data_IF_597555772082
#
_entry.id   IF_597555772082
#
_cell.length_a   1.000
_cell.length_b   1.000
_cell.length_c   1.000
_cell.angle_alpha   90.00
_cell.angle_beta   90.00
_cell.angle_gamma   90.00
#
_symmetry.space_group_name_H-M   'P 1'
#
loop_
_entity.id
_entity.type
_entity.pdbx_description
1 polymer ?
#
# COMPACT_ATOMS: atom_id res chain seq x y z
N UNK A 1 8.52 16.38 -47.98
CA UNK A 1 9.31 15.86 -46.91
C UNK A 1 8.20 15.13 -46.07
N UNK A 2 8.12 13.48 -46.07
CA UNK A 2 7.19 12.98 -45.34
C UNK A 2 8.06 12.68 -43.98
N UNK A 3 7.38 12.95 -42.76
CA UNK A 3 7.80 12.65 -41.17
C UNK A 3 7.61 10.90 -41.18
N UNK A 4 8.72 10.11 -41.15
CA UNK A 4 8.20 9.01 -41.04
C UNK A 4 8.23 8.83 -39.32
N UNK A 5 7.04 9.11 -39.03
CA UNK A 5 6.75 8.38 -37.15
C UNK A 5 7.23 7.20 -37.15
N UNK A 6 8.29 7.13 -36.78
CA UNK A 6 8.97 5.58 -36.83
C UNK A 6 8.36 5.43 -34.92
N UNK A 7 7.34 4.30 -35.15
CA UNK A 7 6.97 4.05 -34.65
C UNK A 7 7.54 2.97 -33.26
N UNK A 8 8.20 3.67 -32.09
CA UNK A 8 8.83 3.02 -31.14
C UNK A 8 8.19 1.25 -31.13
N UNK A 9 8.86 0.49 -30.83
CA UNK A 9 8.60 -0.91 -30.68
C UNK A 9 7.42 -1.05 -29.29
N UNK A 10 6.75 -1.34 -29.82
CA UNK A 10 5.52 -1.39 -28.07
C UNK A 10 6.54 -2.13 -27.10
N UNK A 11 7.25 -3.11 -27.37
CA UNK A 11 7.87 -3.61 -26.66
C UNK A 11 9.69 -3.86 -26.07
N UNK A 12 9.43 -1.66 -25.29
CA UNK A 12 10.80 -1.44 -25.13
C UNK A 12 11.47 -2.80 -24.09
N UNK A 13 12.54 -2.20 -23.32
CA UNK A 13 13.03 -2.53 -22.16
C UNK A 13 12.40 -2.30 -20.98
N UNK A 14 12.10 -0.28 -20.83
CA UNK A 14 11.72 0.27 -19.79
C UNK A 14 9.61 -0.78 -19.79
N UNK A 15 8.93 -1.29 -20.63
CA UNK A 15 7.52 -1.74 -20.40
C UNK A 15 7.86 -3.31 -20.32
N UNK A 16 8.73 -3.94 -20.98
CA UNK A 16 9.09 -5.42 -20.08
C UNK A 16 9.65 -5.27 -18.75
N UNK A 17 10.36 -4.19 -18.17
CA UNK A 17 10.81 -3.97 -16.64
C UNK A 17 9.72 -3.78 -16.09
N UNK A 18 9.07 -2.70 -16.48
CA UNK A 18 7.50 -2.77 -15.77
C UNK A 18 6.90 -3.88 -14.98
N UNK A 19 6.71 -4.62 -16.52
CA UNK A 19 6.07 -6.10 -16.01
C UNK A 19 6.72 -6.89 -15.29
N UNK A 20 7.29 -6.88 -15.75
CA UNK A 20 8.63 -8.02 -14.32
C UNK A 20 8.45 -7.38 -13.04
N UNK A 21 8.65 -6.35 -13.07
CA UNK A 21 8.11 -5.31 -11.44
C UNK A 21 7.09 -5.43 -10.70
N UNK A 22 6.15 -5.44 -11.81
CA UNK A 22 4.71 -4.85 -11.27
C UNK A 22 4.12 -6.51 -11.00
N UNK A 23 4.62 -7.97 -11.85
CA UNK A 23 4.60 -8.89 -11.61
C UNK A 23 5.24 -9.14 -10.16
N UNK A 24 6.13 -9.01 -9.77
CA UNK A 24 7.20 -8.92 -8.59
C UNK A 24 6.37 -8.54 -7.20
N UNK A 25 6.06 -6.70 -7.32
CA UNK A 25 5.44 -6.63 -6.21
C UNK A 25 3.86 -6.99 -5.69
N UNK A 26 3.42 -7.40 -7.18
CA UNK A 26 2.18 -8.27 -7.08
C UNK A 26 1.80 -9.25 -6.46
N UNK A 27 2.94 -10.22 -6.88
CA UNK A 27 3.09 -11.53 -5.59
C UNK A 27 3.36 -11.11 -5.06
N UNK A 28 4.38 -10.27 -4.32
CA UNK A 28 4.35 -10.13 -2.65
C UNK A 28 3.04 -9.73 -1.90
N UNK A 29 2.18 -8.93 -2.56
CA UNK A 29 0.80 -8.89 -2.35
C UNK A 29 -0.06 -9.61 -2.17
N UNK A 30 0.16 -10.90 -3.20
CA UNK A 30 -0.44 -12.07 -3.05
C UNK A 30 -0.35 -13.36 -2.22
N UNK A 31 0.46 -13.39 -1.96
CA UNK A 31 1.38 -14.07 -0.54
C UNK A 31 1.03 -13.27 1.16
N UNK A 32 1.54 -12.47 1.13
CA UNK A 32 1.15 -11.58 2.11
C UNK A 32 -0.47 -11.75 2.41
N UNK A 33 -0.76 -11.37 1.72
CA UNK A 33 -2.19 -11.35 2.21
C UNK A 33 -3.53 -13.05 2.09
N UNK A 34 -3.03 -14.17 1.39
CA UNK A 34 -2.70 -15.37 1.09
C UNK A 34 -3.44 -16.09 3.18
N UNK A 35 -2.50 -15.36 3.80
CA UNK A 35 -2.52 -16.00 5.06
C UNK A 35 -3.70 -15.34 5.55
N UNK A 36 -4.36 -14.26 5.63
CA UNK A 36 -5.76 -13.70 5.51
C UNK A 36 -6.58 -14.47 5.04
N UNK A 37 -6.66 -14.92 3.80
CA UNK A 37 -7.30 -15.88 3.00
C UNK A 37 -7.56 -17.45 3.48
N UNK A 38 -6.88 -17.50 4.35
CA UNK A 38 -6.19 -18.88 4.50
C UNK A 38 -6.65 -19.16 6.08
N UNK A 39 -6.57 -18.60 6.46
CA UNK A 39 -6.85 -18.57 8.23
C UNK A 39 -8.30 -19.12 8.60
N UNK A 40 -9.06 -18.74 7.61
CA UNK A 40 -10.87 -19.22 8.53
C UNK A 40 -10.16 -20.91 8.17
N UNK A 41 -9.86 -21.36 7.11
CA UNK A 41 -9.12 -23.24 6.97
C UNK A 41 -8.56 -23.56 7.78
N UNK A 42 -6.90 -22.38 8.24
CA UNK A 42 -6.12 -23.19 9.39
C UNK A 42 -6.52 -23.22 10.41
N UNK A 43 -7.20 -22.12 10.80
CA UNK A 43 -7.32 -21.33 12.79
C UNK A 43 -8.20 -22.72 13.09
N UNK A 44 -9.11 -23.59 12.50
CA UNK A 44 -9.59 -24.97 13.45
C UNK A 44 -8.37 -26.13 13.55
N UNK A 45 -7.97 -26.20 12.52
CA UNK A 45 -7.30 -27.19 12.47
C UNK A 45 -5.49 -27.12 13.53
N UNK A 46 -4.94 -25.74 13.63
CA UNK A 46 -4.32 -25.63 14.47
C UNK A 46 -4.39 -25.01 15.77
N UNK A 47 -5.63 -24.72 15.88
CA UNK A 47 -6.46 -23.47 17.23
C UNK A 47 -5.65 -22.73 17.50
N UNK A 48 -5.90 -21.69 16.16
CA UNK A 48 -5.32 -20.52 16.28
C UNK A 48 -6.00 -19.35 16.72
N UNK A 49 -5.76 -18.00 17.69
CA UNK A 49 -6.90 -17.53 18.25
C UNK A 49 -6.71 -16.16 17.32
N UNK A 50 -7.64 -15.56 17.46
CA UNK A 50 -7.57 -13.78 16.76
C UNK A 50 -6.27 -13.16 17.23
N UNK A 51 -5.94 -12.91 18.16
CA UNK A 51 -4.64 -12.33 18.93
C UNK A 51 -2.98 -13.05 18.03
N UNK A 52 -3.55 -14.45 18.08
CA UNK A 52 -2.46 -14.86 17.20
C UNK A 52 -2.37 -14.27 15.68
N UNK A 53 -3.72 -14.62 15.12
CA UNK A 53 -3.62 -13.58 13.49
C UNK A 53 -2.83 -12.15 13.75
N UNK A 54 -3.17 -11.72 14.50
CA UNK A 54 -2.98 -9.96 14.47
C UNK A 54 -1.03 -10.01 15.13
N UNK A 55 -0.38 -10.76 15.79
CA UNK A 55 1.02 -11.30 15.82
C UNK A 55 1.42 -11.44 14.80
N UNK A 56 0.83 -12.68 14.50
CA UNK A 56 1.64 -12.81 13.37
C UNK A 56 1.85 -12.28 11.69
N UNK A 57 0.52 -11.27 11.42
CA UNK A 57 0.35 -9.98 10.39
C UNK A 57 1.06 -8.99 11.33
N UNK A 58 1.42 -8.68 12.25
CA UNK A 58 2.65 -7.82 13.22
C UNK A 58 3.89 -8.19 12.66
N UNK A 59 4.05 -9.36 12.95
CA UNK A 59 5.59 -9.89 12.89
C UNK A 59 5.78 -9.88 11.86
N UNK A 60 5.19 -10.14 10.87
CA UNK A 60 5.42 -9.33 8.98
C UNK A 60 5.57 -7.87 9.02
N UNK A 61 4.87 -7.11 9.36
CA UNK A 61 4.89 -5.90 9.10
C UNK A 61 5.85 -5.20 9.76
N UNK A 62 6.41 -5.60 11.26
CA UNK A 62 7.81 -5.20 11.39
C UNK A 62 8.92 -5.37 10.59
N UNK A 63 9.51 -6.65 10.58
CA UNK A 63 10.08 -7.66 10.00
C UNK A 63 10.49 -6.62 8.22
N UNK A 64 9.22 -6.45 7.43
CA UNK A 64 9.52 -6.05 6.44
C UNK A 64 9.74 -4.19 6.56
N UNK A 65 9.09 -3.58 7.54
CA UNK A 65 10.22 -2.66 7.38
C UNK A 65 11.37 -2.40 8.19
N UNK A 66 11.71 -2.92 9.19
CA UNK A 66 13.28 -3.20 9.09
C UNK A 66 14.15 -3.69 7.75
N UNK A 67 13.59 -4.93 7.46
CA UNK A 67 14.73 -5.26 6.42
C UNK A 67 14.21 -4.16 4.82
N UNK A 68 13.47 -3.89 4.81
CA UNK A 68 13.45 -3.08 4.14
C UNK A 68 14.19 -1.59 3.57
N UNK A 69 14.45 -0.97 5.20
CA UNK A 69 15.03 0.14 5.41
C UNK A 69 16.71 -0.27 4.99
N UNK A 70 16.84 -1.29 5.62
CA UNK A 70 18.41 -1.77 5.97
C UNK A 70 18.97 -2.55 4.71
N UNK A 71 18.06 -3.08 3.65
CA UNK A 71 18.58 -3.56 2.45
C UNK A 71 18.48 -2.53 1.63
N UNK A 72 17.80 -1.05 1.56
CA UNK A 72 17.57 0.11 0.94
C UNK A 72 19.15 0.68 0.87
N UNK A 73 19.37 1.04 1.92
CA UNK A 73 20.80 1.23 2.42
C UNK A 73 21.98 0.99 2.06
N UNK A 74 22.04 -0.57 2.27
CA UNK A 74 22.58 -1.61 2.06
C UNK A 74 22.98 -1.40 0.35
N UNK A 75 22.08 -1.64 -0.29
CA UNK A 75 22.25 -1.35 -1.89
C UNK A 75 22.26 -0.16 -2.68
N UNK A 76 22.03 0.95 -2.06
CA UNK A 76 22.22 2.31 -2.46
C UNK A 76 24.14 2.62 -1.56
N UNK A 77 24.46 1.54 -1.04
CA UNK A 77 25.77 2.05 -0.99
C UNK A 77 26.93 1.40 -1.53
N UNK A 78 26.27 -0.06 -2.05
CA UNK A 78 26.86 -0.62 -2.65
C UNK A 78 26.49 -1.06 -4.51
N UNK A 79 25.47 -0.30 -4.76
CA UNK A 79 24.86 -0.29 -6.40
C UNK A 79 24.77 -1.99 -6.80
N UNK A 80 24.39 -2.70 -5.27
CA UNK A 80 23.82 -3.81 -5.73
C UNK A 80 22.19 -4.03 -6.11
N UNK A 81 21.62 -4.18 -6.83
CA UNK A 81 20.10 -4.64 -7.03
C UNK A 81 19.59 -5.80 -7.45
N UNK A 82 19.90 -5.90 -8.83
CA UNK A 82 19.42 -7.00 -8.77
C UNK A 82 19.46 -8.07 -8.32
N UNK A 83 20.82 -8.98 -7.64
CA UNK A 83 20.78 -10.02 -7.22
C UNK A 83 20.23 -9.99 -5.63
N UNK A 84 19.93 -8.75 -5.02
CA UNK A 84 19.33 -8.53 -4.09
C UNK A 84 17.81 -9.00 -4.35
N UNK A 85 17.35 -8.57 -5.30
CA UNK A 85 16.34 -8.48 -5.60
C UNK A 85 15.34 -10.12 -6.04
N UNK A 86 16.41 -10.65 -6.84
CA UNK A 86 16.64 -12.05 -6.44
C UNK A 86 16.13 -13.06 -5.63
N UNK A 87 17.62 -12.61 -4.79
CA UNK A 87 17.25 -13.22 -3.49
C UNK A 87 15.99 -13.06 -2.26
N UNK A 88 15.39 -11.72 -2.86
CA UNK A 88 14.50 -11.50 -2.06
C UNK A 88 13.30 -12.48 -2.20
N UNK A 89 12.73 -12.08 -3.69
CA UNK A 89 11.95 -12.82 -4.68
C UNK A 89 12.20 -14.52 -3.73
N UNK A 90 13.24 -15.53 -4.05
CA UNK A 90 13.39 -16.57 -4.17
C UNK A 90 13.22 -16.76 -2.46
N UNK A 91 13.79 -15.59 -1.51
CA UNK A 91 13.26 -15.83 -0.17
C UNK A 91 12.16 -16.22 0.28
N UNK A 92 11.11 -15.00 -0.12
CA UNK A 92 9.57 -14.68 0.28
C UNK A 92 8.90 -16.11 -0.66
N UNK A 93 9.47 -16.47 -1.67
CA UNK A 93 8.62 -17.75 -2.35
C UNK A 93 8.88 -19.32 -1.61
N UNK A 94 10.50 -19.61 -1.15
CA UNK A 94 10.48 -20.39 0.00
C UNK A 94 10.01 -20.41 1.02
N UNK A 95 9.84 -19.17 1.65
CA UNK A 95 8.70 -18.68 3.03
C UNK A 95 7.02 -19.10 2.94
N UNK A 96 6.80 -18.91 1.56
CA UNK A 96 5.18 -19.14 1.00
C UNK A 96 5.39 -20.80 1.26
N UNK A 97 5.88 -21.42 0.62
CA UNK A 97 5.93 -22.73 0.78
C UNK A 97 5.95 -23.25 1.85
N UNK A 98 6.91 -22.88 2.98
CA UNK A 98 7.03 -23.59 3.88
C UNK A 98 5.51 -22.77 5.26
N UNK A 99 5.52 -22.00 4.54
CA UNK A 99 3.54 -21.78 5.32
C UNK A 99 2.62 -22.84 5.16
N UNK A 100 2.88 -23.36 4.23
CA UNK A 100 1.97 -24.70 4.00
C UNK A 100 2.56 -25.87 5.18
N UNK A 101 3.82 -26.04 5.54
CA UNK A 101 4.53 -26.80 6.30
C UNK A 101 4.15 -26.70 7.96
N UNK A 102 3.55 -25.49 8.26
CA UNK A 102 3.17 -25.11 9.60
C UNK A 102 2.48 -26.22 10.26
N UNK A 103 3.26 -26.50 11.89
CA UNK A 103 2.47 -27.36 12.27
C UNK A 103 1.82 -26.43 13.79
N UNK A 104 1.98 -25.42 13.46
CA UNK A 104 1.16 -24.51 15.25
C UNK A 104 1.43 -23.31 14.84
N UNK A 105 1.27 -22.70 16.02
CA UNK A 105 1.44 -20.60 15.59
C UNK A 105 3.23 -20.25 16.08
N UNK A 106 4.39 -21.47 16.63
CA UNK A 106 5.49 -20.92 16.45
C UNK A 106 6.05 -20.99 15.82
N UNK A 107 5.65 -21.89 14.41
CA UNK A 107 6.07 -21.94 13.00
C UNK A 107 5.75 -21.15 12.04
N UNK A 108 4.46 -21.10 12.69
CA UNK A 108 3.94 -19.85 11.37
C UNK A 108 4.05 -18.45 11.62
N UNK A 109 4.68 -17.96 12.85
CA UNK A 109 4.95 -16.36 13.09
C UNK A 109 6.73 -16.78 12.99
N UNK A 110 7.49 -17.38 13.08
CA UNK A 110 8.57 -17.21 12.74
C UNK A 110 8.84 -17.39 11.14
N UNK A 111 8.02 -18.23 10.41
CA UNK A 111 7.93 -17.61 8.56
C UNK A 111 7.40 -16.75 8.40
N UNK A 112 6.20 -16.13 8.81
CA UNK A 112 5.93 -14.77 8.60
C UNK A 112 7.27 -13.65 8.57
N UNK A 113 7.43 -13.59 9.54
CA UNK A 113 8.61 -12.78 10.31
C UNK A 113 9.99 -13.18 9.06
N UNK A 114 10.36 -14.50 8.81
CA UNK A 114 11.14 -14.75 7.60
C UNK A 114 10.52 -14.26 6.52
N UNK A 115 9.66 -14.30 6.00
CA UNK A 115 9.00 -13.51 4.63
C UNK A 115 8.98 -12.09 4.60
N UNK A 116 8.57 -11.30 5.98
CA UNK A 116 8.95 -10.08 6.31
C UNK A 116 10.40 -9.53 5.50
N UNK A 117 11.36 -10.35 6.33
CA UNK A 117 12.77 -10.16 5.92
C UNK A 117 13.32 -10.09 4.17
N UNK A 118 12.54 -11.09 3.48
CA UNK A 118 12.72 -10.95 2.54
C UNK A 118 11.65 -10.95 1.54
N UNK A 119 10.93 -9.96 1.98
CA UNK A 119 9.75 -9.21 1.21
C UNK A 119 10.22 -7.83 1.19
N UNK A 120 10.98 -7.03 2.11
CA UNK A 120 10.96 -5.96 2.51
C UNK A 120 11.98 -5.02 1.80
N UNK A 121 12.96 -5.95 0.56
CA UNK A 121 13.84 -5.18 -0.34
C UNK A 121 13.05 -5.34 -1.60
N UNK A 122 11.91 -5.84 -1.62
CA UNK A 122 11.78 -5.61 -3.08
C UNK A 122 10.66 -4.32 -3.36
N UNK A 123 10.16 -3.87 -2.33
CA UNK A 123 9.94 -2.19 -2.89
C UNK A 123 10.71 -1.36 -3.26
N UNK A 124 11.79 -1.36 -2.16
CA UNK A 124 12.56 0.17 -2.55
C UNK A 124 13.80 -0.81 -4.05
N UNK A 125 14.20 -1.76 -4.07
CA UNK A 125 14.94 -2.06 -4.88
C UNK A 125 13.94 -1.93 -6.50
N UNK A 126 13.02 -2.35 -6.41
CA UNK A 126 11.99 -2.17 -8.02
C UNK A 126 12.07 -0.53 -8.03
N UNK A 127 11.34 -0.09 -7.28
CA UNK A 127 11.69 1.44 -7.34
C UNK A 127 12.67 1.78 -8.35
N UNK A 128 14.25 1.62 -7.37
CA UNK A 128 14.99 2.22 -7.79
C UNK A 128 15.22 1.85 -9.22
N UNK A 129 15.03 0.33 -9.86
CA UNK A 129 15.67 0.06 -10.80
C UNK A 129 14.46 0.78 -12.06
N UNK A 130 13.29 0.97 -11.47
CA UNK A 130 12.22 1.46 -12.36
C UNK A 130 12.61 2.69 -12.79
N UNK A 131 12.96 3.37 -11.35
CA UNK A 131 13.47 5.05 -12.00
C UNK A 131 13.91 5.45 -13.22
N UNK A 132 15.16 4.69 -12.49
CA UNK A 132 16.62 4.23 -13.34
C UNK A 132 16.47 3.97 -14.91
N UNK A 133 14.97 3.38 -14.81
CA UNK A 133 14.78 2.73 -16.29
C UNK A 133 14.05 3.46 -17.55
N UNK A 134 13.03 4.32 -16.50
CA UNK A 134 11.99 5.57 -16.94
C UNK A 134 12.31 6.75 -17.80
N UNK A 135 11.56 6.56 -18.73
CA UNK A 135 11.16 7.95 -19.47
C UNK A 135 11.18 9.02 -18.28
N UNK A 136 11.52 10.42 -18.38
CA UNK A 136 11.28 11.29 -17.55
C UNK A 136 9.55 11.42 -17.36
N UNK A 137 8.62 11.27 -18.54
CA UNK A 137 7.02 11.55 -18.77
C UNK A 137 6.32 10.42 -18.32
N UNK A 138 6.80 9.15 -17.89
CA UNK A 138 6.41 7.86 -17.92
C UNK A 138 6.67 7.67 -16.36
N UNK A 139 7.50 8.20 -15.61
CA UNK A 139 8.02 7.72 -14.54
C UNK A 139 7.28 7.82 -13.67
N UNK A 140 5.97 8.92 -13.54
CA UNK A 140 5.02 9.34 -12.55
C UNK A 140 4.05 7.28 -12.54
N UNK A 141 3.79 7.41 -13.63
CA UNK A 141 2.87 6.22 -14.69
C UNK A 141 3.45 5.10 -13.71
N UNK A 142 4.80 4.82 -14.31
CA UNK A 142 5.32 3.76 -14.12
C UNK A 142 5.50 3.37 -12.53
N UNK A 143 6.07 4.32 -11.73
CA UNK A 143 5.64 4.21 -10.02
C UNK A 143 4.40 3.98 -9.79
N UNK A 144 3.42 4.55 -9.75
CA UNK A 144 1.79 4.26 -9.73
C UNK A 144 1.37 3.02 -9.64
N UNK A 145 1.90 2.33 -11.68
CA UNK A 145 1.38 0.92 -11.59
C UNK A 145 2.37 -0.02 -11.06
N UNK A 146 3.65 0.06 -10.97
CA UNK A 146 4.19 -0.74 -9.85
C UNK A 146 3.97 -0.47 -7.95
N UNK A 147 3.42 0.10 -7.62
CA UNK A 147 3.31 0.31 -6.33
C UNK A 147 1.44 0.23 -5.80
N UNK A 148 1.17 1.01 -6.57
CA UNK A 148 -0.72 1.21 -6.24
C UNK A 148 -1.37 -0.37 -6.82
N UNK A 149 -1.12 -0.60 -9.04
CA UNK A 149 -2.02 -1.15 -8.68
C UNK A 149 -1.62 -2.87 -8.78
N UNK A 150 -0.02 -3.29 -8.61
CA UNK A 150 -0.05 -4.73 -8.42
C UNK A 150 -0.01 -5.24 -7.53
N UNK A 151 -0.32 -4.70 -6.35
CA UNK A 151 -0.81 -4.82 -4.96
C UNK A 151 -2.32 -4.80 -5.01
N UNK A 152 -3.39 -4.23 -5.44
CA UNK A 152 -4.40 -4.38 -5.75
C UNK A 152 -5.12 -5.71 -6.61
N UNK A 153 -4.35 -5.14 -8.26
CA UNK A 153 -4.73 -6.42 -8.78
C UNK A 153 -4.31 -7.79 -8.54
N UNK A 154 -3.41 -7.90 -8.25
CA UNK A 154 -2.39 -9.74 -8.00
C UNK A 154 -3.17 -10.32 -6.72
N UNK A 155 -2.55 -9.13 -5.84
CA UNK A 155 -2.52 -9.58 -4.70
C UNK A 155 -4.43 -9.38 -3.81
N UNK A 156 -5.27 -8.64 -4.02
CA UNK A 156 -6.21 -8.35 -3.67
C UNK A 156 -7.40 -8.61 -4.14
N UNK A 157 -7.31 -8.41 -5.70
CA UNK A 157 -8.58 -9.14 -6.73
C UNK A 157 -8.14 -10.40 -7.30
N UNK A 158 -7.10 -10.75 -7.42
CA UNK A 158 -6.86 -12.07 -8.46
C UNK A 158 -6.67 -12.87 -7.25
N UNK A 159 -5.84 -12.68 -6.17
CA UNK A 159 -5.67 -13.76 -5.20
C UNK A 159 -6.72 -14.58 -4.06
N UNK A 160 -7.90 -13.94 -3.81
CA UNK A 160 -9.06 -14.22 -3.06
C UNK A 160 -9.33 -15.34 -4.33
N UNK A 161 -10.28 -15.47 -5.21
CA UNK A 161 -10.39 -16.72 -5.87
C UNK A 161 -9.65 -17.60 -6.04
N UNK A 162 -8.60 -17.50 -6.47
CA UNK A 162 -7.11 -18.30 -6.60
C UNK A 162 -6.78 -19.34 -5.38
N UNK A 163 -6.73 -18.33 -4.42
CA UNK A 163 -6.12 -18.99 -3.09
C UNK A 163 -7.27 -19.86 -2.40
N UNK A 164 -8.71 -19.29 -2.47
CA UNK A 164 -9.65 -19.76 -1.72
C UNK A 164 -9.82 -21.20 -2.66
N UNK A 165 -10.15 -20.73 -4.08
CA UNK A 165 -10.64 -21.87 -4.87
C UNK A 165 -9.61 -23.28 -4.79
N UNK A 166 -8.42 -22.94 -4.72
CA UNK A 166 -7.12 -23.88 -4.28
C UNK A 166 -7.89 -24.72 -2.93
N UNK A 167 -7.65 -23.51 -1.60
CA UNK A 167 -7.76 -24.09 -0.67
C UNK A 167 -9.06 -25.51 -0.28
N UNK A 168 -10.52 -24.57 -1.04
CA UNK A 168 -11.42 -25.35 -1.07
C UNK A 168 -11.07 -26.92 -1.47
N UNK A 169 -10.58 -27.08 -2.36
CA UNK A 169 -10.88 -28.30 -3.47
C UNK A 169 -9.34 -29.35 -2.62
N UNK A 170 -8.42 -28.54 -2.64
CA UNK A 170 -7.05 -29.54 -2.11
C UNK A 170 -6.31 -29.23 -0.65
N UNK A 171 -6.89 -28.37 -0.09
CA UNK A 171 -6.74 -27.91 1.05
C UNK A 171 -5.77 -26.33 1.30
N UNK A 172 -5.76 -25.50 2.66
CA UNK A 172 -4.69 -24.87 2.65
C UNK A 172 -3.50 -24.79 2.28
N UNK A 173 -2.87 -25.71 2.83
CA UNK A 173 -1.27 -26.09 2.61
C UNK A 173 -0.94 -26.18 1.54
N UNK A 174 -1.83 -27.22 0.36
CA UNK A 174 -1.64 -27.26 -0.77
C UNK A 174 -1.78 -25.69 -1.84
N UNK A 175 -2.42 -24.77 -1.12
CA UNK A 175 -2.53 -23.39 -1.64
C UNK A 175 -1.45 -22.57 -1.45
N UNK A 176 -0.77 -22.71 -0.33
CA UNK A 176 0.86 -21.75 0.12
C UNK A 176 1.88 -22.77 -0.65
N UNK A 177 1.72 -23.88 -1.25
CA UNK A 177 2.75 -24.58 -2.21
C UNK A 177 2.37 -23.71 -4.03
N UNK A 178 1.70 -23.88 -4.34
CA UNK A 178 1.23 -23.09 -5.33
C UNK A 178 1.05 -22.09 -5.52
N UNK A 179 1.09 -21.37 -4.32
CA UNK A 179 1.80 -19.56 -4.54
C UNK A 179 2.72 -19.68 -4.33
N UNK A 180 3.82 -20.37 -4.46
CA UNK A 180 5.18 -20.61 -4.34
C UNK A 180 5.97 -20.10 -5.77
N UNK A 181 5.16 -20.98 -7.04
CA UNK A 181 5.50 -20.98 -8.67
C UNK A 181 5.77 -19.99 -8.87
N UNK A 182 4.71 -18.65 -8.68
CA UNK A 182 5.22 -17.61 -9.61
C UNK A 182 5.89 -16.75 -8.90
N UNK A 183 6.67 -17.02 -7.66
CA UNK A 183 7.78 -16.41 -7.52
C UNK A 183 9.24 -17.15 -8.02
N UNK A 184 9.45 -18.20 -8.66
CA UNK A 184 10.44 -18.89 -8.77
C UNK A 184 10.55 -18.80 -10.38
N UNK A 185 9.05 -18.09 -10.82
CA UNK A 185 9.38 -18.34 -12.37
C UNK A 185 10.04 -16.54 -12.70
N UNK A 186 9.46 -15.58 -11.68
CA UNK A 186 9.40 -14.20 -11.47
C UNK A 186 11.13 -14.07 -11.34
N UNK A 187 11.82 -14.90 -10.18
CA UNK A 187 12.83 -14.58 -9.79
C UNK A 187 14.06 -15.52 -11.12
N UNK A 188 13.64 -16.15 -11.79
CA UNK A 188 14.14 -16.84 -13.31
C UNK A 188 14.06 -15.01 -14.35
N UNK A 189 12.53 -14.39 -14.23
CA UNK A 189 12.94 -13.92 -15.23
C UNK A 189 13.18 -12.17 -15.05
N UNK A 190 13.39 -12.41 -13.54
CA UNK A 190 14.67 -11.00 -13.32
C UNK A 190 15.71 -11.36 -13.94
N UNK A 191 16.14 -12.44 -13.27
CA UNK A 191 17.70 -12.99 -13.84
C UNK A 191 17.82 -12.92 -15.17
N UNK A 192 17.23 -13.52 -16.04
CA UNK A 192 17.74 -13.45 -17.56
C UNK A 192 17.04 -11.60 -18.44
N UNK A 193 16.21 -11.13 -17.96
CA UNK A 193 16.01 -10.04 -18.88
C UNK A 193 15.72 -8.49 -17.89
N UNK A 194 16.17 -8.62 -16.30
CA UNK A 194 16.86 -7.35 -15.48
C UNK A 194 18.16 -6.97 -16.00
N UNK A 195 18.20 -6.32 -16.12
CA UNK A 195 19.66 -5.27 -16.35
C UNK A 195 20.43 -4.86 -15.14
N UNK A 196 21.67 -5.09 -14.47
CA UNK A 196 21.88 -4.04 -13.44
C UNK A 196 22.19 -2.71 -13.45
N UNK A 197 22.40 -2.12 -12.54
CA UNK A 197 22.61 -0.76 -12.87
C UNK A 197 23.63 -0.52 -12.34
N UNK A 198 25.02 -0.08 -12.97
CA UNK A 198 25.81 0.23 -12.52
C UNK A 198 25.91 1.10 -11.42
N UNK A 199 27.19 1.33 -10.19
CA UNK A 199 27.43 2.36 -9.44
C UNK A 199 27.23 3.60 -9.58
N UNK A 200 26.93 4.62 -9.31
CA UNK A 200 26.73 5.86 -9.81
C UNK A 200 25.51 6.36 -10.84
N UNK A 201 24.58 5.68 -11.67
CA UNK A 201 23.81 5.91 -12.41
C UNK A 201 22.38 6.69 -11.56
N UNK A 202 22.58 6.36 -10.02
CA UNK A 202 21.41 6.79 -9.11
C UNK A 202 21.57 8.03 -9.13
N UNK A 203 23.19 8.78 -9.00
CA UNK A 203 23.23 10.19 -8.79
C UNK A 203 22.60 11.16 -9.37
N UNK A 204 22.58 10.43 -11.02
CA UNK A 204 22.45 11.14 -12.12
C UNK A 204 20.98 11.56 -12.22
N UNK A 205 20.14 10.07 -11.94
CA UNK A 205 18.61 10.42 -11.38
C UNK A 205 17.87 10.71 -10.71
N UNK A 206 18.81 10.95 -9.62
CA UNK A 206 18.28 12.01 -8.28
C UNK A 206 18.44 13.36 -8.63
N UNK A 207 19.88 13.50 -9.36
CA UNK A 207 19.62 15.10 -9.95
C UNK A 207 18.73 15.19 -11.02
N UNK A 208 18.54 14.72 -11.58
CA UNK A 208 17.87 15.18 -13.12
C UNK A 208 16.06 15.15 -12.26
N UNK A 209 15.49 14.42 -11.32
CA UNK A 209 14.36 14.34 -11.07
C UNK A 209 13.90 15.46 -9.83
N UNK A 210 14.83 15.57 -9.43
CA UNK A 210 14.84 16.76 -8.00
C UNK A 210 15.83 18.17 -8.50
N UNK A 211 15.19 18.83 -8.93
CA UNK A 211 16.27 19.91 -10.04
C UNK A 211 17.06 20.82 -9.07
N UNK A 212 17.98 19.75 -7.95
CA UNK A 212 19.06 21.08 -7.24
C UNK A 212 19.85 19.99 -7.45
N UNK A 213 21.43 20.03 -7.32
CA UNK A 213 22.62 19.22 -6.98
C UNK A 213 21.84 18.87 -5.09
N UNK A 214 22.63 17.28 -4.82
CA UNK A 214 22.75 17.06 -3.83
C UNK A 214 24.17 18.01 -3.25
N UNK A 215 23.49 19.03 -2.58
CA UNK A 215 24.67 20.21 -1.65
C UNK A 215 24.62 19.03 -0.29
N UNK A 216 25.91 19.24 -0.12
CA UNK A 216 26.84 18.95 1.07
C UNK A 216 25.77 19.60 2.26
N UNK A 217 24.36 19.63 2.62
CA UNK A 217 24.11 20.64 3.55
C UNK A 217 23.51 20.12 4.53
N UNK A 218 23.62 20.15 5.86
CA UNK A 218 23.27 19.94 7.23
C UNK A 218 22.32 18.72 7.14
N UNK A 219 22.47 17.77 8.24
CA UNK A 219 21.58 16.61 7.91
C UNK A 219 20.10 17.21 8.51
N UNK A 220 18.86 16.98 7.19
CA UNK A 220 17.95 17.67 7.45
C UNK A 220 17.01 17.17 9.11
N UNK A 221 16.72 17.91 10.02
CA UNK A 221 16.77 17.48 11.45
C UNK A 221 15.28 16.99 11.17
N UNK A 222 15.26 15.55 11.34
CA UNK A 222 13.47 15.23 10.99
C UNK A 222 12.24 15.40 11.73
N UNK A 223 12.75 15.81 12.98
CA UNK A 223 11.54 16.28 14.00
C UNK A 223 11.69 17.48 14.05
N UNK A 224 11.91 18.02 13.37
CA UNK A 224 12.16 19.64 12.64
C UNK A 224 10.64 19.73 11.95
N UNK A 225 10.52 18.60 10.59
CA UNK A 225 9.35 18.57 10.18
C UNK A 225 7.88 17.96 10.53
N UNK A 226 7.95 17.96 11.65
CA UNK A 226 6.78 17.90 12.74
C UNK A 226 6.32 19.01 13.31
N UNK A 227 7.15 20.02 12.62
CA UNK A 227 6.82 21.57 13.13
C UNK A 227 5.31 21.96 12.18
N UNK A 228 5.95 21.55 10.81
CA UNK A 228 4.92 21.70 9.45
C UNK A 228 3.70 20.86 9.82
N UNK A 229 2.56 22.31 10.22
CA UNK A 229 0.89 21.04 10.52
C UNK A 229 0.63 20.09 9.51
N UNK A 230 1.07 19.98 8.42
CA UNK A 230 0.45 19.15 7.26
C UNK A 230 1.14 17.86 7.51
N UNK A 231 2.18 18.36 8.07
CA UNK A 231 3.34 17.03 7.88
C UNK A 231 2.83 16.30 9.20
N UNK A 232 2.38 16.46 10.36
CA UNK A 232 2.65 16.32 11.72
C UNK A 232 0.60 15.18 11.35
N UNK A 233 0.21 16.30 10.33
CA UNK A 233 -0.94 15.54 10.76
C UNK A 233 -1.16 14.02 9.95
N UNK A 234 -0.34 14.36 8.71
CA UNK A 234 -0.10 13.33 8.12
C UNK A 234 0.64 11.99 8.37
N UNK A 235 1.30 12.39 9.45
CA UNK A 235 1.95 11.19 10.21
C UNK A 235 0.88 10.67 11.26
N UNK A 236 -0.12 11.10 12.04
CA UNK A 236 -1.34 11.02 12.76
C UNK A 236 -2.40 10.20 12.02
N UNK A 237 -2.62 10.69 10.93
CA UNK A 237 -3.49 10.19 9.60
C UNK A 237 -3.21 8.51 9.30
N UNK A 238 -1.86 8.57 8.97
CA UNK A 238 -1.16 7.34 8.53
C UNK A 238 -1.23 6.38 9.61
N UNK A 239 -1.12 6.86 11.08
CA UNK A 239 -1.47 5.64 11.80
C UNK A 239 -2.79 5.07 11.90
N UNK A 240 -3.79 6.30 11.79
CA UNK A 240 -4.88 5.93 11.55
C UNK A 240 -5.44 5.04 10.80
N UNK A 241 -5.05 5.44 9.46
CA UNK A 241 -5.28 4.87 8.14
C UNK A 241 -4.72 3.11 8.28
N UNK A 242 -3.51 3.31 8.37
CA UNK A 242 -2.95 1.82 8.43
C UNK A 242 -3.68 0.82 9.14
N UNK A 243 -3.95 1.25 10.31
CA UNK A 243 -4.81 0.53 11.34
C UNK A 243 -6.54 0.61 10.68
N UNK A 244 -6.92 0.77 9.95
CA UNK A 244 -7.98 0.83 8.95
C UNK A 244 -7.51 -0.39 8.14
N UNK A 245 -6.88 0.45 7.50
CA UNK A 245 -5.91 -1.09 6.64
C UNK A 245 -5.87 -2.30 6.70
N UNK A 246 -5.00 -2.39 7.89
CA UNK A 246 -4.59 -3.55 8.15
C UNK A 246 -5.23 -4.91 9.30
N UNK A 247 -6.25 -4.06 9.90
CA UNK A 247 -7.04 -4.81 10.23
C UNK A 247 -8.18 -4.85 9.86
N UNK A 248 -8.21 -4.08 8.67
CA UNK A 248 -9.76 -4.77 7.58
C UNK A 248 -9.10 -6.19 6.57
N UNK A 249 -8.04 -6.13 6.38
CA UNK A 249 -7.42 -6.71 5.66
C UNK A 249 -7.27 -8.45 6.36
N UNK A 250 -6.31 -7.95 7.71
CA UNK A 250 -6.00 -9.43 8.33
C UNK A 250 -7.62 -10.24 8.61
N UNK A 251 -8.80 -9.12 9.02
CA UNK A 251 -9.70 -9.66 9.71
C UNK A 251 -11.25 -9.85 9.16
N UNK A 252 -11.22 -9.37 8.15
CA UNK A 252 -12.48 -9.26 6.96
C UNK A 252 -12.57 -11.06 6.69
N UNK A 253 -12.05 -11.73 6.07
CA UNK A 253 -11.84 -12.85 5.66
C UNK A 253 -12.22 -14.03 6.87
N UNK A 254 -12.20 -13.84 8.05
CA UNK A 254 -12.29 -14.73 9.46
C UNK A 254 -13.86 -14.14 9.96
N UNK A 255 -13.79 -12.70 10.12
CA UNK A 255 -15.37 -12.49 10.17
C UNK A 255 -16.06 -12.77 9.04
N UNK A 256 -16.27 -12.70 8.38
CA UNK A 256 -17.07 -12.89 7.03
C UNK A 256 -17.39 -14.45 7.14
N UNK A 257 -16.63 -15.43 7.59
CA UNK A 257 -16.81 -16.99 7.34
C UNK A 257 -17.23 -17.31 9.31
N UNK A 258 -16.50 -16.93 10.01
CA UNK A 258 -16.73 -17.14 11.24
C UNK A 258 -17.72 -16.65 11.96
N UNK A 259 -17.73 -15.09 12.10
CA UNK A 259 -19.14 -14.84 12.46
C UNK A 259 -20.37 -14.08 11.69
N UNK A 260 -20.13 -14.02 10.49
CA UNK A 260 -21.44 -13.94 9.61
C UNK A 260 -21.50 -15.06 8.60
N UNK A 261 -21.15 -16.36 8.96
CA UNK A 261 -21.42 -17.85 8.48
C UNK A 261 -21.47 -17.59 6.86
N UNK A 262 -20.62 -16.79 6.34
CA UNK A 262 -20.38 -16.99 4.74
C UNK A 262 -19.47 -18.13 4.32
N UNK A 263 -20.35 -19.00 3.50
CA UNK A 263 -19.35 -19.91 2.67
C UNK A 263 -17.61 -19.36 2.15
N UNK A 264 -17.29 -19.90 1.93
CA UNK A 264 -15.45 -19.61 1.61
C UNK A 264 -15.53 -19.11 0.05
N UNK A 265 -16.59 -19.53 -0.79
CA UNK A 265 -16.52 -18.74 -1.82
C UNK A 265 -17.36 -17.50 -2.06
N UNK A 266 -18.00 -16.96 -1.24
CA UNK A 266 -18.92 -16.01 -0.99
C UNK A 266 -17.68 -14.83 -0.53
N UNK A 267 -17.00 -15.38 0.75
CA UNK A 267 -16.30 -14.64 1.74
C UNK A 267 -15.14 -14.26 -0.20
N UNK A 268 -14.69 -15.16 -0.90
CA UNK A 268 -14.16 -14.62 -1.91
C UNK A 268 -13.92 -13.55 -2.70
N UNK A 269 -15.74 -13.90 -3.14
CA UNK A 269 -16.46 -12.39 -3.87
C UNK A 269 -16.12 -11.58 -3.67
N UNK A 270 -16.76 -10.88 -2.06
CA UNK A 270 -17.05 -10.29 -1.17
C UNK A 270 -15.21 -9.22 -1.41
N UNK A 271 -14.08 -10.24 -1.21
CA UNK A 271 -12.56 -9.99 -0.93
C UNK A 271 -11.99 -9.90 -2.32
N UNK A 272 -12.62 -10.17 -3.36
CA UNK A 272 -12.84 -9.96 -4.73
C UNK A 272 -12.92 -8.66 -4.78
N UNK A 273 -14.23 -8.27 -4.69
CA UNK A 273 -14.94 -6.87 -4.76
C UNK A 273 -14.03 -6.00 -4.30
N UNK A 274 -13.36 -6.13 -2.83
CA UNK A 274 -12.91 -4.92 -2.20
C UNK A 274 -11.24 -4.75 -3.09
N UNK A 275 -10.71 -6.25 -3.40
CA UNK A 275 -9.75 -5.63 -4.23
C UNK A 275 -9.97 -5.10 -5.17
N UNK A 276 -11.09 -5.32 -6.10
CA UNK A 276 -11.24 -4.34 -7.36
C UNK A 276 -11.49 -3.17 -7.00
N UNK A 277 -12.11 -2.93 -5.70
CA UNK A 277 -12.30 -1.25 -5.51
C UNK A 277 -10.82 -0.81 -5.17
N UNK A 278 -10.06 -1.32 -4.78
CA UNK A 278 -8.42 -0.82 -4.00
C UNK A 278 -8.23 -0.50 -5.31
N UNK A 279 -8.06 -0.72 -6.47
CA UNK A 279 -7.52 -0.66 -7.73
C UNK A 279 -8.01 0.45 -8.34
N UNK A 280 -9.62 0.78 -8.20
CA UNK A 280 -10.14 1.93 -8.84
C UNK A 280 -10.36 2.94 -7.92
N UNK A 281 -10.38 3.12 -6.64
CA UNK A 281 -9.71 3.89 -5.71
C UNK A 281 -8.95 4.80 -5.51
N UNK A 282 -7.70 3.69 -5.86
CA UNK A 282 -6.23 4.14 -6.04
C UNK A 282 -5.94 5.40 -6.68
N UNK A 283 -6.65 5.21 -8.09
CA UNK A 283 -6.80 6.10 -8.98
C UNK A 283 -8.04 6.99 -8.87
N UNK A 284 -9.30 6.79 -8.82
CA UNK A 284 -9.81 7.95 -8.93
C UNK A 284 -9.90 8.71 -7.78
N UNK A 285 -10.15 8.55 -6.41
CA UNK A 285 -9.54 9.54 -5.37
C UNK A 285 -8.74 10.63 -5.74
N UNK A 286 -7.10 10.49 -6.00
CA UNK A 286 -6.11 11.67 -6.53
C UNK A 286 -7.15 12.26 -7.48
N UNK A 287 -7.74 11.40 -8.45
CA UNK A 287 -8.14 12.43 -9.50
C UNK A 287 -8.53 13.31 -9.38
N UNK A 288 -9.91 12.89 -8.70
CA UNK A 288 -10.68 13.83 -7.98
C UNK A 288 -10.10 14.96 -7.13
N UNK A 289 -9.17 14.46 -5.85
CA UNK A 289 -8.73 15.61 -5.13
C UNK A 289 -7.98 16.67 -5.93
N UNK A 290 -7.08 16.51 -7.25
CA UNK A 290 -6.76 17.61 -7.98
C UNK A 290 -7.92 18.67 -8.86
N UNK A 291 -9.03 18.28 -8.44
CA UNK A 291 -9.98 19.28 -9.17
C UNK A 291 -10.81 19.56 -7.90
N UNK A 292 -11.29 19.14 -6.73
CA UNK A 292 -11.92 19.92 -5.70
C UNK A 292 -10.83 20.23 -4.67
N UNK A 293 -9.79 19.77 -4.63
CA UNK A 293 -9.04 19.90 -3.38
C UNK A 293 -7.94 18.80 -2.39
N UNK A 294 -7.21 18.73 -2.25
CA UNK A 294 -6.38 17.69 -0.98
C UNK A 294 -7.41 17.94 -0.17
N UNK A 295 -8.09 18.56 0.48
CA UNK A 295 -8.01 18.71 2.32
C UNK A 295 -9.98 17.94 2.28
N UNK A 296 -10.98 18.93 1.24
CA UNK A 296 -12.40 18.13 0.76
C UNK A 296 -12.37 16.58 0.63
N UNK A 297 -11.46 16.41 -0.07
CA UNK A 297 -11.29 14.58 -0.92
C UNK A 297 -10.93 14.32 0.38
N UNK A 298 -9.92 14.52 1.25
CA UNK A 298 -9.23 13.57 2.19
C UNK A 298 -10.78 13.28 3.51
N UNK A 299 -11.46 14.38 3.59
CA UNK A 299 -12.69 14.42 4.85
C UNK A 299 -13.23 13.30 3.95
N UNK A 300 -14.17 13.44 3.14
CA UNK A 300 -15.30 13.02 2.25
C UNK A 300 -14.96 11.51 2.03
N UNK A 301 -13.41 11.18 1.26
CA UNK A 301 -13.61 9.76 1.10
C UNK A 301 -12.65 8.79 2.90
N UNK A 302 -11.84 9.47 3.59
CA UNK A 302 -12.05 8.91 4.75
C UNK A 302 -13.16 8.92 5.57
N UNK A 303 -14.45 9.36 5.35
CA UNK A 303 -15.74 9.11 6.32
C UNK A 303 -16.39 8.12 4.88
N UNK A 304 -16.67 8.05 3.85
CA UNK A 304 -16.59 6.84 3.14
C UNK A 304 -16.17 5.39 3.44
N UNK A 305 -14.44 6.09 4.14
CA UNK A 305 -13.76 4.29 4.01
C UNK A 305 -14.34 3.99 5.45
N UNK A 306 -14.92 4.70 6.53
CA UNK A 306 -15.49 4.01 8.00
C UNK A 306 -16.71 3.46 7.69
N UNK A 307 -17.40 3.54 6.25
CA UNK A 307 -18.55 2.82 6.68
C UNK A 307 -18.40 1.58 5.79
N UNK A 308 -17.03 1.35 5.57
CA UNK A 308 -16.46 -0.04 4.48
C UNK A 308 -17.10 -1.16 5.96
N UNK A 309 -16.12 -1.34 7.26
CA UNK A 309 -16.28 -2.28 8.08
C UNK A 309 -17.76 -2.49 8.61
N UNK A 310 -18.38 -1.05 8.53
CA UNK A 310 -20.04 -1.26 8.88
C UNK A 310 -21.09 -2.12 8.30
N UNK A 311 -20.66 -1.68 6.70
CA UNK A 311 -21.22 -2.64 6.03
C UNK A 311 -20.77 -4.04 6.00
N UNK A 312 -19.63 -4.29 6.35
CA UNK A 312 -19.57 -5.62 6.51
C UNK A 312 -20.33 -6.28 8.01
N UNK A 313 -20.56 -5.67 8.71
CA UNK A 313 -21.05 -6.24 10.06
C UNK A 313 -22.40 -6.55 9.52
N UNK A 314 -23.82 -5.53 9.01
CA UNK A 314 -24.82 -5.24 8.93
C UNK A 314 -25.48 -6.16 7.31
N UNK A 315 -24.96 -6.18 6.45
CA UNK A 315 -25.42 -6.18 5.41
C UNK A 315 -25.11 -7.57 5.01
N UNK A 316 -26.66 -8.50 4.81
CA UNK A 316 -26.52 -9.84 4.83
C UNK A 316 -26.62 -10.34 3.47
N UNK A 317 -26.76 -9.32 2.62
CA UNK A 317 -26.66 -10.44 1.06
C UNK A 317 -25.31 -10.13 0.68
N UNK A 318 -24.80 -11.50 0.13
CA UNK A 318 -23.36 -11.11 -0.21
C UNK A 318 -23.31 -10.29 -1.66
N UNK A 319 -24.26 -10.40 -2.66
CA UNK A 319 -23.77 -9.12 -4.02
C UNK A 319 -24.13 -8.02 -3.25
N UNK A 320 -24.61 -7.76 -2.38
CA UNK A 320 -24.82 -6.53 -1.55
C UNK A 320 -23.75 -5.85 -1.02
N UNK A 321 -23.63 -6.91 -0.30
CA UNK A 321 -22.27 -6.85 0.32
C UNK A 321 -20.90 -6.31 -0.33
N UNK A 322 -20.68 -7.36 -1.35
CA UNK A 322 -19.81 -6.91 -2.53
C UNK A 322 -20.05 -5.47 -2.90
N UNK A 323 -20.94 -5.27 -3.86
CA UNK A 323 -21.24 -3.78 -4.19
C UNK A 323 -20.56 -2.68 -3.41
N UNK A 324 -21.45 -2.99 -1.77
CA UNK A 324 -21.35 -1.88 -0.93
C UNK A 324 -19.75 -2.01 -0.34
N UNK A 325 -19.29 -3.03 -0.18
CA UNK A 325 -17.62 -2.95 0.04
C UNK A 325 -16.61 -2.44 -1.37
N UNK A 326 -17.22 -2.32 -2.43
CA UNK A 326 -16.68 -1.58 -3.45
C UNK A 326 -16.87 -0.68 -3.77
N UNK A 327 -18.22 0.33 -3.21
CA UNK A 327 -18.23 1.24 -3.13
C UNK A 327 -17.52 2.25 -1.92
N UNK A 328 -16.95 1.53 -0.88
CA UNK A 328 -16.42 2.33 0.09
C UNK A 328 -15.68 2.04 0.70
N UNK A 329 -15.17 0.93 -0.01
CA UNK A 329 -13.24 0.79 0.19
C UNK A 329 -12.21 1.45 -0.46
N UNK A 330 -12.82 3.11 -0.24
CA UNK A 330 -11.78 4.08 -0.52
C UNK A 330 -10.87 4.36 0.22
N UNK A 331 -9.89 4.10 1.03
CA UNK A 331 -9.05 4.41 1.77
C UNK A 331 -7.76 4.83 1.58
N UNK A 332 -7.95 3.86 -0.04
CA UNK A 332 -6.60 3.31 -0.62
C UNK A 332 -5.98 4.57 -1.62
N UNK A 333 -6.91 5.36 -1.90
CA UNK A 333 -6.74 6.25 -2.53
C UNK A 333 -6.54 7.54 -1.70
N UNK A 334 -6.56 7.47 -0.37
CA UNK A 334 -6.45 8.52 0.40
C UNK A 334 -5.29 8.42 0.78
N UNK A 335 -4.63 6.96 0.65
CA UNK A 335 -3.21 7.07 1.32
C UNK A 335 -2.20 7.61 0.40
N UNK A 336 -2.33 7.59 -1.12
CA UNK A 336 -1.91 8.12 -2.21
C UNK A 336 -1.22 9.91 -1.45
N UNK A 337 -2.82 10.59 -1.25
CA UNK A 337 -2.73 11.95 -1.09
C UNK A 337 -2.03 12.10 0.21
N UNK A 338 -2.16 11.19 1.63
CA UNK A 338 -1.28 11.70 3.08
C UNK A 338 -0.19 11.32 2.80
N UNK A 339 0.31 10.10 2.07
CA UNK A 339 1.60 9.55 1.96
C UNK A 339 2.59 9.94 1.09
N UNK A 340 2.04 10.58 -0.02
CA UNK A 340 3.14 11.46 -1.26
C UNK A 340 2.65 12.63 -1.72
N UNK A 341 0.83 12.95 -1.95
CA UNK A 341 0.89 14.01 -2.56
C UNK A 341 1.16 15.56 -1.59
N UNK A 342 -0.21 15.29 -0.59
CA UNK A 342 0.17 16.27 0.93
C UNK A 342 1.74 16.76 1.28
N UNK A 343 2.26 16.08 1.60
CA UNK A 343 3.53 15.84 1.88
C UNK A 343 4.56 16.53 0.70
N UNK A 344 4.13 16.22 -0.01
CA UNK A 344 5.20 16.48 -1.65
C UNK A 344 5.11 18.16 -1.92
N UNK A 345 3.62 18.45 -1.48
CA UNK A 345 3.42 20.16 -2.05
C UNK A 345 3.69 20.68 -0.53
N UNK A 346 3.92 20.14 0.49
CA UNK A 346 3.92 20.94 1.80
C UNK A 346 5.75 21.55 2.49
N UNK A 347 6.45 20.63 1.71
CA UNK A 347 7.85 20.68 2.60
C UNK A 347 8.43 20.98 1.27
N UNK A 348 10.21 21.46 0.72
CA UNK A 348 10.54 21.52 -0.09
C UNK A 348 11.28 20.31 -0.45
N UNK A 349 11.89 20.10 -2.03
CA UNK A 349 11.67 19.14 -2.68
C UNK A 349 13.32 18.38 -1.74
N UNK A 350 14.05 18.66 -1.38
CA UNK A 350 15.39 18.07 -0.62
C UNK A 350 14.69 17.26 0.92
N UNK A 351 13.65 17.78 1.12
CA UNK A 351 13.03 17.47 2.48
C UNK A 351 11.56 15.86 2.61
N UNK A 352 11.35 15.93 1.25
CA UNK A 352 10.57 14.90 0.85
C UNK A 352 10.43 13.50 1.41
N UNK A 353 11.93 12.96 0.96
CA UNK A 353 12.15 11.65 1.84
C UNK A 353 12.16 11.52 2.38
N UNK A 354 12.45 12.05 3.49
CA UNK A 354 12.53 12.58 5.14
C UNK A 354 10.68 12.71 5.71
N UNK A 355 10.23 13.29 5.50
CA UNK A 355 8.86 13.19 5.30
C UNK A 355 7.74 12.43 5.33
N UNK A 356 8.38 11.33 3.96
CA UNK A 356 7.54 10.65 3.29
C UNK A 356 8.21 9.26 4.41
N UNK A 357 9.23 9.66 4.76
CA UNK A 357 9.85 8.07 5.29
C UNK A 357 9.50 8.28 7.03
N UNK A 358 9.02 9.34 7.67
CA UNK A 358 8.60 9.79 8.92
C UNK A 358 7.05 9.49 9.08
N UNK A 359 6.30 9.57 7.82
CA UNK A 359 4.92 9.36 7.90
C UNK A 359 4.71 8.03 7.66
N UNK A 360 5.20 6.87 6.79
CA UNK A 360 5.67 5.72 6.65
C UNK A 360 5.93 4.71 7.57
N UNK A 361 6.99 5.21 8.35
CA UNK A 361 7.72 5.05 9.81
C UNK A 361 6.91 4.75 10.85
N UNK A 362 5.99 5.74 11.04
CA UNK A 362 5.28 6.07 12.12
C UNK A 362 3.70 5.17 11.71
N UNK A 363 3.22 5.14 11.06
CA UNK A 363 1.95 4.49 10.53
C UNK A 363 2.23 3.39 10.08
N UNK A 364 3.44 2.53 10.19
CA UNK A 364 3.77 1.05 10.07
C UNK A 364 4.33 0.80 11.15
N UNK A 365 4.52 1.41 12.30
CA UNK A 365 4.88 1.36 13.67
C UNK A 365 3.47 1.32 14.35
N UNK A 366 2.26 1.80 14.02
CA UNK A 366 0.93 1.54 15.06
C UNK A 366 -0.10 1.02 14.45
N UNK A 367 -0.36 1.24 13.05
CA UNK A 367 -1.19 0.81 12.12
C UNK A 367 -0.73 -0.50 11.92
N UNK A 368 0.74 -1.05 11.06
CA UNK A 368 0.97 -2.31 10.82
C UNK A 368 1.56 -2.99 11.97
N UNK A 369 2.46 -2.77 12.58
CA UNK A 369 2.66 -3.33 13.79
C UNK A 369 1.81 -3.45 15.06
N UNK A 370 1.51 -2.86 15.76
CA UNK A 370 0.26 -2.62 17.16
C UNK A 370 -0.88 -3.21 16.87
N UNK A 371 -1.41 -2.37 15.85
CA UNK A 371 -3.20 -2.54 15.75
C UNK A 371 -3.45 -3.61 15.52
N UNK A 372 -2.94 -4.55 14.96
CA UNK A 372 -3.53 -5.75 13.96
C UNK A 372 -3.58 -6.77 15.74
N UNK A 373 -2.33 -6.79 16.30
CA UNK A 373 -2.51 -7.49 17.47
C UNK A 373 -3.38 -7.16 18.65
N UNK A 374 -3.37 -5.68 18.51
CA UNK A 374 -4.39 -5.41 19.45
C UNK A 374 -6.04 -5.56 18.80
N UNK A 375 -6.25 -5.67 17.82
CA UNK A 375 -7.44 -5.79 16.74
C UNK A 375 -7.76 -7.40 17.32
N UNK A 376 -6.66 -8.32 17.55
CA UNK A 376 -6.97 -9.39 17.59
C UNK A 376 -7.66 -9.83 19.51
N UNK A 377 -6.41 -9.27 20.10
CA UNK A 377 -6.67 -9.65 21.26
C UNK A 377 -8.39 -8.92 21.62
N UNK A 378 -9.06 -8.11 21.23
CA UNK A 378 -10.18 -6.84 21.60
C UNK A 378 -10.65 -8.16 20.78
N UNK A 379 -10.52 -8.53 19.44
CA UNK A 379 -11.67 -10.07 19.08
C UNK A 379 -12.30 -11.29 19.81
N UNK A 380 -10.54 -11.49 20.29
CA UNK A 380 -10.85 -12.79 21.18
C UNK A 380 -11.52 -12.42 22.72
N UNK A 381 -11.57 -11.55 23.26
CA UNK A 381 -12.42 -10.79 23.90
C UNK A 381 -13.83 -10.72 24.12
N UNK A 382 -13.63 -10.04 22.98
CA UNK A 382 -15.36 -8.87 23.00
C UNK A 382 -16.04 -9.79 21.32
N UNK A 383 -15.81 -10.43 20.92
CA UNK A 383 -15.81 -11.00 19.57
C UNK A 383 -15.45 -10.17 18.20
N UNK A 384 -15.22 -10.76 17.11
CA UNK A 384 -14.64 -10.44 15.58
C UNK A 384 -14.96 -8.95 15.23
N UNK A 385 -16.52 -8.99 15.13
CA UNK A 385 -16.83 -7.15 15.56
C UNK A 385 -16.13 -6.23 15.77
N UNK A 386 -15.59 -6.44 16.73
CA UNK A 386 -14.43 -5.16 17.29
C UNK A 386 -13.00 -5.09 16.59
N UNK A 387 -13.01 -6.06 16.01
CA UNK A 387 -11.81 -5.87 15.13
C UNK A 387 -12.66 -4.89 14.09
N UNK A 388 -13.67 -5.04 13.47
CA UNK A 388 -14.47 -4.32 12.01
C UNK A 388 -14.02 -2.46 12.52
N UNK A 389 -15.08 -2.54 14.20
CA UNK A 389 -15.14 -1.27 15.03
C UNK A 389 -13.77 -0.81 14.84
N UNK A 390 -12.62 -1.40 15.53
CA UNK A 390 -11.13 -0.81 15.75
C UNK A 390 -10.72 -0.72 14.06
N UNK A 391 -11.08 -0.81 13.09
CA UNK A 391 -10.90 -0.60 11.92
C UNK A 391 -11.70 1.07 11.61
N UNK A 392 -13.07 0.54 11.62
CA UNK A 392 -13.91 2.10 11.22
C UNK A 392 -13.51 3.14 12.01
N UNK A 393 -13.10 3.17 13.43
CA UNK A 393 -12.30 4.15 14.15
C UNK A 393 -11.08 4.83 13.83
N UNK A 394 -10.22 4.40 13.13
CA UNK A 394 -9.34 4.50 12.33
C UNK A 394 -9.56 5.29 11.16
N UNK A 395 -10.75 4.89 10.54
CA UNK A 395 -10.78 5.96 9.26
C UNK A 395 -11.75 7.04 9.95
N UNK A 396 -12.48 6.88 10.64
CA UNK A 396 -13.40 8.02 11.35
C UNK A 396 -12.01 9.13 12.32
N UNK A 397 -11.13 8.81 12.88
CA UNK A 397 -9.76 9.79 12.87
C UNK A 397 -9.40 9.96 12.25
N UNK A 398 -8.59 9.40 11.15
CA UNK A 398 -8.17 10.44 10.04
C UNK A 398 -9.09 11.45 9.60
N UNK A 399 -10.63 10.57 9.49
CA UNK A 399 -11.21 12.10 8.86
C UNK A 399 -11.68 13.07 9.82
N UNK A 400 -11.58 13.09 10.78
CA UNK A 400 -11.65 14.06 11.99
C UNK A 400 -10.05 14.45 12.14
N UNK A 401 -8.71 14.14 12.11
CA UNK A 401 -7.57 14.91 11.47
C UNK A 401 -7.24 15.87 10.48
N UNK A 402 -8.13 14.92 9.39
CA UNK A 402 -8.23 15.54 7.91
C UNK A 402 -9.18 17.09 8.25
N UNK A 403 -9.83 17.37 8.83
CA UNK A 403 -10.04 18.78 9.16
C UNK A 403 -9.29 19.81 9.46
N UNK A 404 -8.16 19.30 10.15
CA UNK A 404 -6.86 20.21 10.22
C UNK A 404 -5.96 20.44 9.29
N UNK A 405 -6.21 19.68 8.15
CA UNK A 405 -5.12 20.05 6.99
C UNK A 405 -5.11 21.26 6.36
N UNK A 406 -3.99 21.41 6.02
CA UNK A 406 -4.36 23.26 5.01
C UNK A 406 -4.40 22.75 3.38
N UNK A 407 -5.12 22.81 2.88
CA UNK A 407 -5.09 23.04 1.37
C UNK A 407 -3.77 23.01 0.82
N UNK A 408 -3.62 22.38 -0.52
CA UNK A 408 -2.54 22.26 -0.74
C UNK A 408 -1.71 22.27 -2.46
N UNK A 409 -3.75 22.20 -2.71
CA UNK A 409 -3.81 22.01 -4.12
C UNK A 409 -3.67 23.15 -5.29
N UNK A 410 -3.08 22.93 -6.00
CA UNK A 410 -2.03 24.24 -6.62
C UNK A 410 -3.66 24.48 -7.28
N UNK A 411 -4.35 24.18 -8.20
CA UNK A 411 -5.95 24.27 -8.71
C UNK A 411 -6.88 25.15 -8.00
N UNK A 412 -6.86 24.48 -7.11
CA UNK A 412 -7.37 25.41 -5.90
C UNK A 412 -7.20 26.60 -4.84
N UNK A 413 -5.44 26.90 -4.93
CA UNK A 413 -5.28 28.11 -4.63
C UNK A 413 -5.03 29.14 -4.97
N UNK A 414 -4.98 28.65 -6.81
CA UNK A 414 -4.82 29.53 -8.15
C UNK A 414 -6.39 29.86 -8.37
N UNK A 415 -7.39 29.35 -8.21
CA UNK A 415 -8.36 29.54 -7.78
C UNK A 415 -9.01 31.02 -6.96
N UNK A 416 -8.28 30.20 -5.69
CA UNK A 416 -8.86 31.73 -4.33
C UNK A 416 -8.29 32.90 -4.58
N UNK A 417 -6.58 32.48 -5.04
CA UNK A 417 -5.98 33.73 -5.39
C UNK A 417 -7.02 35.18 -6.37
N UNK A 418 -7.21 34.14 -7.58
CA UNK A 418 -8.12 35.12 -8.31
C UNK A 418 -9.67 35.26 -8.06
N UNK A 419 -9.98 35.11 -7.41
CA UNK A 419 -11.14 35.21 -6.81
C UNK A 419 -10.94 36.20 -5.40
N UNK A 420 -10.20 36.52 -5.30
CA UNK A 420 -9.61 37.10 -3.87
C UNK A 420 -9.08 38.39 -4.38
N UNK A 421 -7.92 38.29 -5.54
CA UNK A 421 -8.27 39.11 -6.38
C UNK A 421 -9.33 40.20 -7.38
N UNK A 422 -10.28 39.42 -7.20
CA UNK A 422 -11.44 40.32 -8.21
C UNK A 422 -12.78 41.30 -6.94
N UNK A 423 -12.33 40.32 -5.77
CA UNK A 423 -13.03 40.99 -4.89
C UNK A 423 -12.53 42.05 -4.24
N UNK A 424 -11.09 42.58 -4.48
CA UNK A 424 -10.10 43.24 -4.13
C UNK A 424 -10.19 44.89 -4.95
N UNK A 425 -10.58 44.10 -6.17
CA UNK A 425 -10.66 45.72 -6.94
C UNK A 425 -11.98 45.80 -7.31
N UNK A 426 -13.40 45.19 -7.07
CA UNK A 426 -14.62 45.87 -6.44
C UNK A 426 -14.40 46.52 -5.26
N UNK A 427 -14.21 46.09 -4.34
CA UNK A 427 -13.91 47.20 -3.16
C UNK A 427 -13.49 48.64 -3.89
N UNK A 428 -11.89 48.43 -4.29
CA UNK A 428 -11.49 49.80 -5.02
C UNK A 428 -12.46 50.76 -6.10
N UNK A 429 -13.05 49.48 -6.58
CA UNK A 429 -14.16 50.37 -7.54
C UNK A 429 -15.61 51.59 -7.16
N UNK A 430 -15.92 50.25 -5.64
CA UNK A 430 -17.23 50.97 -4.72
C UNK A 430 -16.37 51.73 -4.22
N UNK A 431 -15.36 52.49 -3.26
CA UNK A 431 -14.76 53.12 -2.27
C UNK A 431 -14.20 54.86 -3.23
N UNK A 432 -14.69 54.75 -4.58
CA UNK A 432 -13.74 55.66 -5.23
C UNK A 432 -15.31 56.45 -5.57
N UNK A 433 -16.43 56.36 -5.41
CA UNK A 433 -17.14 57.28 -5.49
C UNK A 433 -17.68 58.37 -4.62
#
# INVERSE_FOLDING_TARGET
>A
MTSHSSSKPAWTYENRLLLILFMTFGFVFFDRLALSFLFPFMSAELHLSNTQLGMVSSALALTWALSGAATGAWSDARGTRKPLLIAAVLGFSVCSALSGLVGGFASLIAFRALMGIAEGPVLPLSQSLMIESSTPSRRGLNMGLLQGSAAGLLGAMIGPPVVIGIATVYGWREAFYVSCIPGFLIAFCIWRWVREVPPGGVRHAQAVGAGAPAASGAAINRWALLKERNILLCVLISCCFLTWFVVIISFAPVFLVESRHLSPADMGIVMTCLGAAWVFWGFAVPAISDRIGRKPTMIAFALVAAVCPVVMIHVGSVWALGALVFATYTGLGCFTLFMATIPAETVPPRAIASALGLIMGAGELIGGFIAPTVAGFTADRYGLQFAMWTSAAGAILACVLSFGLVETAPAVLRKRALAGATTRLDTQNLGGR
#
